data_IF_930824799572
#
_entry.id   IF_930824799572
#
_cell.length_a   1.000
_cell.length_b   1.000
_cell.length_c   1.000
_cell.angle_alpha   90.00
_cell.angle_beta   90.00
_cell.angle_gamma   90.00
#
_symmetry.space_group_name_H-M   'P 1'
#
loop_
_entity.id
_entity.type
_entity.pdbx_description
1 polymer ?
#
# COMPACT_ATOMS: atom_id res chain seq x y z
N UNK A 1 1.47 -23.67 -38.10
CA UNK A 1 0.89 -23.65 -37.19
C UNK A 1 1.14 -23.11 -35.90
N UNK A 2 1.10 -21.90 -35.25
CA UNK A 2 1.00 -21.37 -34.09
C UNK A 2 0.56 -22.34 -32.93
N UNK A 3 1.05 -22.97 -32.00
CA UNK A 3 0.10 -23.65 -31.31
C UNK A 3 -1.11 -22.69 -30.12
N UNK A 4 -2.02 -23.46 -30.47
CA UNK A 4 -3.36 -22.34 -29.80
C UNK A 4 -3.00 -22.00 -28.55
N UNK A 5 -2.51 -22.82 -27.75
CA UNK A 5 -1.85 -23.19 -26.32
C UNK A 5 -0.99 -21.83 -26.14
N UNK A 6 -0.06 -21.41 -26.98
CA UNK A 6 0.89 -20.51 -26.83
C UNK A 6 0.25 -18.91 -27.47
N UNK A 7 -0.67 -18.91 -28.13
CA UNK A 7 -1.82 -17.72 -28.34
C UNK A 7 -2.59 -17.28 -26.99
N UNK A 8 -3.04 -18.21 -26.58
CA UNK A 8 -4.12 -18.33 -25.26
C UNK A 8 -3.15 -18.04 -23.96
N UNK A 9 -1.58 -18.29 -24.18
CA UNK A 9 -0.86 -17.98 -22.52
C UNK A 9 0.02 -16.60 -23.34
N UNK A 10 -0.18 -16.32 -23.89
CA UNK A 10 0.02 -14.55 -24.43
C UNK A 10 -1.08 -13.44 -24.52
N UNK A 11 -2.19 -14.19 -24.68
CA UNK A 11 -3.39 -13.12 -24.48
C UNK A 11 -3.49 -13.24 -22.67
N UNK A 12 -3.50 -14.02 -22.10
CA UNK A 12 -3.39 -14.08 -20.42
C UNK A 12 -2.17 -13.09 -19.46
N UNK A 13 -1.26 -13.19 -20.33
CA UNK A 13 0.33 -12.74 -20.01
C UNK A 13 -0.18 -11.00 -20.32
N UNK A 14 -0.55 -10.66 -21.59
CA UNK A 14 -0.66 -9.87 -22.42
C UNK A 14 -1.65 -8.93 -21.12
N UNK A 15 -3.10 -9.66 -20.93
CA UNK A 15 -4.16 -8.61 -20.11
C UNK A 15 -3.29 -8.38 -18.48
N UNK A 16 -3.15 -8.98 -18.10
CA UNK A 16 -1.91 -9.30 -16.82
C UNK A 16 -0.90 -8.34 -16.29
N UNK A 17 -0.30 -8.05 -17.65
CA UNK A 17 0.49 -7.31 -17.54
C UNK A 17 0.03 -5.51 -17.41
N UNK A 18 -0.89 -5.98 -18.59
CA UNK A 18 -1.90 -4.63 -19.35
C UNK A 18 -2.46 -3.89 -17.49
N UNK A 19 -3.54 -4.90 -16.77
CA UNK A 19 -3.90 -4.41 -15.82
C UNK A 19 -3.08 -3.97 -14.92
N UNK A 20 -1.89 -5.11 -14.44
CA UNK A 20 -0.78 -4.30 -13.20
C UNK A 20 -0.02 -3.00 -13.50
N UNK A 21 -0.20 -2.66 -14.98
CA UNK A 21 0.73 -1.59 -15.17
C UNK A 21 0.12 -0.18 -15.18
N UNK A 22 -1.35 -0.44 -15.20
CA UNK A 22 -2.28 0.58 -15.07
C UNK A 22 -2.94 0.84 -14.06
N UNK A 23 -2.77 0.15 -13.26
CA UNK A 23 -2.21 0.36 -11.36
C UNK A 23 -1.37 0.76 -10.80
N UNK A 24 -0.39 0.38 -11.62
CA UNK A 24 1.45 1.03 -10.91
C UNK A 24 1.19 2.55 -11.75
N UNK A 25 0.64 2.61 -13.01
CA UNK A 25 1.05 4.37 -12.91
C UNK A 25 0.10 5.38 -12.48
N UNK A 26 -1.22 5.17 -11.92
CA UNK A 26 -2.35 5.68 -11.76
C UNK A 26 -1.99 6.00 -10.26
N UNK A 27 -1.27 5.03 -9.52
CA UNK A 27 -0.20 4.91 -7.71
C UNK A 27 0.71 6.05 -7.93
N UNK A 28 1.36 6.18 -9.35
CA UNK A 28 2.08 6.76 -9.21
C UNK A 28 2.30 8.38 -9.04
N UNK A 29 0.98 8.72 -10.06
CA UNK A 29 0.21 9.85 -10.19
C UNK A 29 -0.32 10.55 -9.20
N UNK A 30 -0.73 10.05 -8.11
CA UNK A 30 -1.42 9.92 -6.74
C UNK A 30 -0.23 10.45 -6.12
N UNK A 31 0.85 9.58 -5.85
CA UNK A 31 1.76 9.75 -5.13
C UNK A 31 2.70 10.86 -5.31
N UNK A 32 2.43 11.45 -6.79
CA UNK A 32 3.53 12.74 -7.44
C UNK A 32 2.88 14.08 -7.13
N UNK A 33 0.94 14.20 -6.55
CA UNK A 33 0.56 15.19 -6.58
C UNK A 33 0.78 15.28 -4.80
N UNK A 34 0.75 14.31 -4.11
CA UNK A 34 0.83 14.85 -2.77
C UNK A 34 2.76 15.03 -2.42
N UNK A 35 3.52 14.74 -3.36
CA UNK A 35 5.09 14.91 -3.14
C UNK A 35 5.19 15.72 -3.34
N UNK A 36 4.65 16.77 -4.41
CA UNK A 36 4.82 18.04 -5.54
C UNK A 36 3.81 19.27 -4.44
N UNK A 37 3.06 18.88 -3.64
CA UNK A 37 2.14 19.86 -2.70
C UNK A 37 3.06 20.52 -1.68
N UNK A 38 3.30 21.25 -1.60
CA UNK A 38 3.66 22.69 -1.04
C UNK A 38 2.78 23.27 0.30
N UNK A 39 3.36 21.80 1.44
CA UNK A 39 2.85 21.72 2.47
C UNK A 39 2.83 23.34 3.54
N UNK A 40 3.75 23.87 3.12
CA UNK A 40 4.68 24.93 4.08
C UNK A 40 3.78 26.12 3.55
N UNK A 41 3.11 26.12 2.34
CA UNK A 41 2.11 27.62 1.93
C UNK A 41 1.35 28.28 3.17
N UNK A 42 1.41 29.42 3.67
CA UNK A 42 0.66 29.93 4.08
C UNK A 42 -0.93 30.51 3.55
N UNK A 43 -1.13 30.51 2.37
CA UNK A 43 -2.56 30.27 1.33
C UNK A 43 -2.81 29.21 1.36
N UNK A 44 -2.07 27.53 1.60
CA UNK A 44 -3.04 26.57 1.55
C UNK A 44 -4.66 26.74 2.01
N UNK A 45 -5.35 25.98 0.95
CA UNK A 45 -6.80 26.02 1.10
C UNK A 45 -6.87 24.73 1.87
N UNK A 46 -7.58 25.10 3.02
CA UNK A 46 -7.45 23.47 4.32
C UNK A 46 -8.55 22.35 3.82
N UNK A 47 -9.59 23.23 3.32
CA UNK A 47 -10.93 23.30 2.98
C UNK A 47 -10.46 21.87 1.54
N UNK A 48 -10.44 22.91 0.38
CA UNK A 48 -9.97 21.74 -0.58
C UNK A 48 -9.43 20.89 -0.44
N UNK A 49 -7.90 20.73 0.44
CA UNK A 49 -7.12 19.80 0.77
C UNK A 49 -7.90 18.64 1.11
N UNK A 50 -8.62 18.67 2.63
CA UNK A 50 -9.40 18.19 2.91
C UNK A 50 -10.86 17.25 2.39
N UNK A 51 -11.44 17.93 1.11
CA UNK A 51 -12.43 16.95 0.43
C UNK A 51 -11.11 16.74 -0.59
N UNK A 52 -10.56 16.83 -1.06
CA UNK A 52 -9.23 16.14 -2.27
C UNK A 52 -9.49 15.16 -0.92
N UNK A 53 -8.73 14.89 -0.18
CA UNK A 53 -8.53 13.75 0.50
C UNK A 53 -9.35 12.55 0.85
N UNK A 54 -10.63 13.52 1.28
CA UNK A 54 -12.11 12.66 1.09
C UNK A 54 -12.29 11.75 0.07
N UNK A 55 -11.76 12.26 -1.32
CA UNK A 55 -12.06 11.99 -2.19
C UNK A 55 -11.35 11.03 -2.67
N UNK A 56 -9.69 11.05 -2.86
CA UNK A 56 -8.49 10.21 -2.89
C UNK A 56 -9.51 8.68 -2.16
N UNK A 57 -9.74 8.85 -0.66
CA UNK A 57 -9.87 7.83 0.10
C UNK A 57 -10.53 7.01 -0.50
N UNK A 58 -11.85 7.71 -0.72
CA UNK A 58 -12.95 6.53 -1.72
C UNK A 58 -12.46 6.21 -2.85
N UNK A 59 -11.66 6.82 -3.60
CA UNK A 59 -10.93 6.39 -5.23
C UNK A 59 -9.97 5.00 -4.70
N UNK A 60 -9.37 5.46 -3.91
CA UNK A 60 -8.26 4.10 -3.64
C UNK A 60 -9.16 2.88 -2.55
N UNK A 61 -10.50 3.06 -2.40
CA UNK A 61 -10.90 1.74 -1.73
C UNK A 61 -11.68 1.06 -3.00
N UNK A 62 -12.36 2.16 -3.58
CA UNK A 62 -13.16 1.20 -5.14
C UNK A 62 -11.78 0.52 -5.54
N UNK A 63 -10.63 1.04 -5.77
CA UNK A 63 -9.22 0.53 -6.55
C UNK A 63 -8.22 -0.44 -5.88
N UNK A 64 -8.31 -0.47 -4.74
CA UNK A 64 -8.50 -1.90 -4.08
C UNK A 64 -9.21 -3.31 -4.67
N UNK A 65 -10.37 -3.19 -4.73
CA UNK A 65 -10.61 -4.01 -5.35
C UNK A 65 -10.34 -4.89 -7.17
N UNK A 66 -10.01 -3.38 -7.48
CA UNK A 66 -9.60 -4.06 -8.43
C UNK A 66 -8.01 -4.73 -8.79
N UNK A 67 -7.07 -4.05 -7.60
CA UNK A 67 -5.66 -4.25 -7.27
C UNK A 67 -5.47 -5.61 -6.66
N UNK A 68 -6.41 -6.21 -6.21
CA UNK A 68 -6.72 -7.58 -5.72
C UNK A 68 -7.10 -8.50 -6.47
N UNK A 69 -8.04 -8.16 -7.37
CA UNK A 69 -8.63 -8.89 -8.67
C UNK A 69 -7.31 -9.55 -9.27
N UNK A 70 -6.48 -8.56 -9.65
CA UNK A 70 -5.57 -8.68 -10.45
C UNK A 70 -4.29 -9.60 -9.45
N UNK A 71 -4.05 -9.23 -8.24
CA UNK A 71 -3.20 -10.38 -7.14
C UNK A 71 -3.91 -11.43 -7.57
N UNK A 72 -5.01 -11.96 -7.33
CA UNK A 72 -5.62 -13.07 -7.43
C UNK A 72 -5.13 -13.93 -8.75
N UNK A 73 -5.81 -13.14 -9.81
CA UNK A 73 -5.19 -13.30 -11.19
C UNK A 73 -4.02 -14.12 -11.51
N UNK A 74 -2.51 -12.90 -11.35
CA UNK A 74 -1.45 -13.67 -10.87
C UNK A 74 -1.42 -14.49 -10.15
N UNK A 75 -1.76 -14.94 -8.97
CA UNK A 75 -1.24 -16.24 -8.42
C UNK A 75 -1.65 -16.98 -9.10
N UNK A 76 -2.96 -17.27 -9.64
CA UNK A 76 -4.03 -18.15 -10.17
C UNK A 76 -2.96 -18.71 -11.55
N UNK A 77 -2.29 -17.68 -12.18
CA UNK A 77 -1.27 -17.68 -13.30
C UNK A 77 0.14 -18.71 -12.70
N UNK A 78 0.40 -18.49 -11.70
CA UNK A 78 1.58 -19.07 -11.21
C UNK A 78 1.42 -20.35 -10.96
N UNK A 79 0.06 -20.55 -9.77
CA UNK A 79 -0.32 -21.81 -9.12
C UNK A 79 -0.52 -22.79 -10.69
N UNK A 80 -0.86 -22.15 -11.74
CA UNK A 80 -1.68 -22.98 -12.93
C UNK A 80 -0.39 -23.54 -13.95
N UNK A 81 1.30 -23.16 -13.46
CA UNK A 81 2.35 -23.33 -13.86
C UNK A 81 2.49 -22.84 -15.27
N UNK A 82 1.96 -21.14 -15.51
CA UNK A 82 2.29 -20.79 -16.91
C UNK A 82 3.15 -20.43 -17.10
N UNK A 83 4.17 -20.52 -18.37
CA UNK A 83 5.71 -20.83 -18.90
C UNK A 83 6.06 -19.23 -18.99
N UNK A 84 5.11 -18.14 -18.12
CA UNK A 84 5.83 -16.64 -17.87
C UNK A 84 5.63 -16.67 -16.15
N UNK A 85 5.48 -17.80 -15.83
CA UNK A 85 5.14 -17.24 -13.93
C UNK A 85 6.16 -16.72 -13.30
N UNK A 86 7.56 -16.92 -13.58
CA UNK A 86 8.90 -16.63 -12.76
C UNK A 86 8.57 -14.19 -13.60
N UNK A 87 8.28 -14.27 -14.60
CA UNK A 87 7.75 -12.84 -15.06
C UNK A 87 6.33 -12.10 -14.17
N UNK A 88 5.29 -12.64 -14.08
CA UNK A 88 4.08 -12.69 -13.54
C UNK A 88 4.36 -12.85 -11.96
N UNK A 89 5.31 -13.39 -11.17
CA UNK A 89 5.94 -13.06 -9.74
C UNK A 89 6.65 -11.78 -9.69
N UNK A 90 7.71 -11.48 -10.54
CA UNK A 90 8.43 -10.91 -10.63
C UNK A 90 7.83 -9.41 -10.83
N UNK A 91 6.79 -8.94 -11.98
CA UNK A 91 5.80 -7.78 -11.64
C UNK A 91 4.71 -7.99 -10.68
N UNK A 92 4.66 -8.65 -9.90
CA UNK A 92 4.13 -8.56 -8.11
C UNK A 92 4.56 -8.50 -7.56
N UNK A 93 5.83 -8.76 -6.93
CA UNK A 93 6.40 -8.05 -5.95
C UNK A 93 7.12 -6.70 -6.14
N UNK A 94 7.65 -6.50 -7.58
CA UNK A 94 7.20 -4.83 -7.87
C UNK A 94 6.55 -4.16 -7.08
N UNK A 95 5.12 -4.55 -7.82
CA UNK A 95 4.18 -3.89 -7.24
C UNK A 95 3.85 -4.05 -6.01
N UNK A 96 4.14 -5.10 -4.82
CA UNK A 96 3.91 -4.87 -3.85
C UNK A 96 5.09 -4.26 -2.93
N UNK A 97 6.20 -4.15 -3.48
CA UNK A 97 7.52 -3.06 -2.88
C UNK A 97 7.10 -1.89 -3.53
N UNK A 98 5.76 -1.33 -4.09
CA UNK A 98 5.42 -0.18 -4.22
C UNK A 98 4.19 0.23 -4.33
N UNK A 99 3.58 -0.43 -3.50
CA UNK A 99 1.98 -0.28 -2.93
C UNK A 99 2.34 -0.43 -1.55
N UNK A 100 3.11 -0.97 -1.03
CA UNK A 100 3.16 -1.01 0.35
C UNK A 100 4.63 -0.70 0.71
N UNK A 101 5.47 -0.52 -0.14
CA UNK A 101 6.98 -0.65 0.80
C UNK A 101 7.59 -1.57 1.17
N UNK A 102 9.01 -1.25 1.91
CA UNK A 102 9.94 -2.52 2.56
C UNK A 102 9.61 -2.60 3.84
N UNK A 103 8.99 -1.56 4.32
CA UNK A 103 8.73 -1.22 5.81
C UNK A 103 7.66 -0.74 6.30
N UNK A 104 6.43 -1.35 5.28
CA UNK A 104 4.98 -0.43 5.40
C UNK A 104 4.74 -0.50 6.64
N UNK A 105 3.93 0.55 6.36
CA UNK A 105 2.85 1.38 8.01
C UNK A 105 1.41 1.19 6.66
N UNK A 106 0.17 0.48 7.35
CA UNK A 106 -0.73 -0.18 6.50
C UNK A 106 -1.65 0.69 6.13
N UNK A 107 -2.74 0.94 5.48
CA UNK A 107 -3.79 1.94 5.42
C UNK A 107 -4.25 2.46 6.40
N UNK A 108 -4.41 1.63 7.44
CA UNK A 108 -5.00 2.02 9.09
C UNK A 108 -3.89 2.43 9.42
N UNK A 109 -2.96 2.84 9.74
CA UNK A 109 -1.74 3.53 9.71
C UNK A 109 -1.61 4.93 9.34
N UNK A 110 -1.64 5.08 8.15
CA UNK A 110 -1.82 6.51 7.14
C UNK A 110 -2.85 7.14 7.21
N UNK A 111 -3.91 6.36 7.64
CA UNK A 111 -5.42 7.35 8.34
C UNK A 111 -5.24 7.27 9.89
N UNK A 112 -4.73 6.86 10.18
CA UNK A 112 -4.04 6.65 12.14
C UNK A 112 -3.20 8.09 12.19
N UNK A 113 -2.66 8.23 11.13
CA UNK A 113 -1.87 8.83 11.07
C UNK A 113 -2.15 10.75 11.10
N UNK A 114 -2.87 10.75 9.69
CA UNK A 114 -3.54 11.54 9.31
C UNK A 114 -4.63 12.53 9.96
N UNK A 115 -5.14 11.02 10.84
CA UNK A 115 -6.62 11.65 11.68
C UNK A 115 -5.66 12.34 12.88
N UNK A 116 -4.68 11.89 13.84
CA UNK A 116 -3.43 12.29 14.79
C UNK A 116 -2.71 13.83 14.81
N UNK A 117 -2.49 13.78 13.23
CA UNK A 117 -2.01 15.46 12.79
C UNK A 117 -3.29 15.78 12.85
N UNK A 118 -4.79 15.86 12.71
CA UNK A 118 -5.88 16.49 12.56
C UNK A 118 -6.54 17.00 14.07
N UNK A 119 -5.95 16.17 14.56
CA UNK A 119 -6.31 16.00 16.43
C UNK A 119 -5.40 16.89 16.97
N UNK A 120 -4.41 17.26 16.42
CA UNK A 120 -3.26 18.83 16.84
C UNK A 120 -2.32 17.49 17.27
N UNK A 121 -1.73 16.46 17.11
CA UNK A 121 -0.47 15.68 17.67
C UNK A 121 0.41 16.28 16.84
N UNK A 122 1.03 17.29 16.73
CA UNK A 122 2.57 17.06 15.55
C UNK A 122 3.33 16.28 16.60
N UNK A 123 3.55 15.42 17.06
CA UNK A 123 4.63 14.89 17.51
C UNK A 123 4.88 13.82 16.83
N UNK A 124 6.25 13.50 16.33
CA UNK A 124 6.98 12.56 15.95
C UNK A 124 7.13 11.48 16.78
N UNK A 125 7.25 11.55 17.69
CA UNK A 125 7.84 10.74 18.54
C UNK A 125 6.23 9.40 19.10
N UNK A 126 6.43 8.11 19.21
CA UNK A 126 6.08 7.38 19.38
C UNK A 126 4.74 7.59 20.44
N UNK A 127 3.63 7.41 20.74
CA UNK A 127 2.68 6.85 21.98
C UNK A 127 2.86 6.08 22.35
N UNK A 128 2.89 6.16 23.84
CA UNK A 128 3.01 4.41 24.78
C UNK A 128 2.27 3.43 24.30
N UNK A 129 2.81 2.42 23.98
CA UNK A 129 1.74 1.49 23.35
C UNK A 129 0.72 0.73 24.66
N UNK A 130 -0.71 0.91 24.17
CA UNK A 130 -1.45 0.34 25.07
C UNK A 130 -1.46 -0.82 25.55
N UNK A 131 -0.61 -1.70 25.75
CA UNK A 131 -0.63 -2.80 26.19
C UNK A 131 0.33 -3.67 26.96
N UNK A 132 0.09 -4.57 28.00
CA UNK A 132 0.53 -5.01 29.16
C UNK A 132 0.76 -3.89 30.05
N UNK A 133 0.50 -3.75 31.52
CA UNK A 133 0.85 -3.50 32.70
C UNK A 133 2.36 -3.82 32.28
N UNK A 134 3.23 -2.98 32.94
CA UNK A 134 4.52 -3.67 33.16
C UNK A 134 5.12 -4.84 34.83
N UNK A 135 5.28 -5.75 34.26
CA UNK A 135 5.66 -6.18 35.49
C UNK A 135 6.92 -5.24 36.27
N UNK A 136 6.39 -4.77 37.42
CA UNK A 136 6.70 -3.68 38.17
C UNK A 136 8.25 -4.59 38.29
N UNK A 137 9.44 -4.03 38.01
CA UNK A 137 10.99 -4.37 38.39
C UNK A 137 10.55 -3.02 38.96
N UNK A 138 10.08 -3.35 40.67
CA UNK A 138 11.23 -2.49 42.13
C UNK A 138 12.26 -2.76 42.15
N UNK A 139 13.25 -1.98 42.33
CA UNK A 139 14.48 -2.37 42.82
C UNK A 139 14.64 -3.47 43.78
N UNK A 140 13.73 -3.87 44.25
CA UNK A 140 13.77 -5.10 45.74
C UNK A 140 13.76 -6.65 45.58
N UNK A 141 13.63 -6.48 43.58
CA UNK A 141 13.52 -8.33 43.34
C UNK A 141 15.26 -8.64 42.89
N UNK A 142 15.95 -8.00 43.24
CA UNK A 142 17.71 -8.62 43.29
C UNK A 142 17.95 -8.59 44.37
N UNK A 143 18.02 -9.90 44.74
CA UNK A 143 18.06 -10.61 45.87
C UNK A 143 17.90 -12.12 45.68
N UNK A 144 18.95 -12.87 45.78
CA UNK A 144 18.74 -14.49 46.20
C UNK A 144 18.51 -15.54 44.66
N UNK A 145 19.70 -15.97 44.57
CA UNK A 145 19.88 -17.19 44.13
C UNK A 145 19.55 -17.66 42.84
#
# INVERSE_FOLDING_TARGET
VLSTKRVSDLDTLLDFIQSATSELIWMNEKEEIEVSRDWSSKTLNISEIEEYQRALTIELEKREVHFNAVQDRGESLVLQKHPASKCIEAKRQRRHTKVYGVDTVSKKCVFEWFKRFRDGKEDVKDEPRSGRPPISTTPDSIEQV
#
